data_IF_717500125048
#
_entry.id   IF_717500125048
#
_cell.length_a   1.000
_cell.length_b   1.000
_cell.length_c   1.000
_cell.angle_alpha   90.00
_cell.angle_beta   90.00
_cell.angle_gamma   90.00
#
_symmetry.space_group_name_H-M   'P 1'
#
loop_
_entity.id
_entity.type
_entity.pdbx_description
1 polymer ?
#
# COMPACT_ATOMS: atom_id res chain seq x y z
N UNK A 1 61.33 -34.75 23.77
CA UNK A 1 59.74 -34.31 24.62
C UNK A 1 59.17 -33.00 24.18
N UNK A 2 60.34 -32.11 23.58
CA UNK A 2 59.79 -30.71 23.11
C UNK A 2 59.40 -30.70 21.69
N UNK A 3 60.20 -31.45 21.18
CA UNK A 3 59.71 -31.33 19.08
C UNK A 3 57.91 -31.72 19.19
N UNK A 4 57.73 -33.22 20.25
CA UNK A 4 56.15 -33.26 20.44
C UNK A 4 54.98 -31.93 20.75
N UNK A 5 55.32 -31.54 21.54
CA UNK A 5 54.84 -30.37 22.13
C UNK A 5 54.51 -29.35 21.01
N UNK A 6 55.33 -29.22 20.23
CA UNK A 6 55.81 -28.03 19.33
C UNK A 6 54.46 -28.29 18.16
N UNK A 7 54.69 -30.02 17.90
CA UNK A 7 53.32 -30.44 16.56
C UNK A 7 52.14 -30.33 17.39
N UNK A 8 51.93 -30.49 18.73
CA UNK A 8 50.57 -30.53 19.38
C UNK A 8 50.52 -29.01 19.48
N UNK A 9 50.84 -27.89 19.69
CA UNK A 9 50.52 -26.69 19.98
C UNK A 9 50.48 -26.23 18.44
N UNK A 10 50.95 -26.73 17.05
CA UNK A 10 50.46 -26.22 15.98
C UNK A 10 49.39 -26.61 15.80
N UNK A 11 49.00 -27.90 16.02
CA UNK A 11 47.70 -29.04 15.31
C UNK A 11 46.75 -27.87 16.16
N UNK A 12 46.79 -27.75 17.54
CA UNK A 12 45.80 -26.72 18.28
C UNK A 12 45.47 -25.15 17.55
N UNK A 13 46.73 -24.51 17.24
CA UNK A 13 46.86 -23.36 16.62
C UNK A 13 45.98 -23.08 15.50
N UNK A 14 46.18 -24.54 14.78
CA UNK A 14 45.58 -24.50 13.34
C UNK A 14 44.09 -24.92 13.41
N UNK A 15 43.69 -25.83 14.62
CA UNK A 15 42.17 -25.84 15.06
C UNK A 15 41.46 -24.76 15.14
N UNK A 16 42.25 -23.91 16.34
CA UNK A 16 41.31 -22.68 16.13
C UNK A 16 41.11 -21.52 15.73
N UNK A 17 42.45 -21.25 14.51
CA UNK A 17 42.41 -20.66 13.35
C UNK A 17 40.93 -20.96 12.04
N UNK A 18 40.99 -22.49 12.32
CA UNK A 18 39.97 -23.09 11.63
C UNK A 18 38.30 -22.48 12.16
N UNK A 19 38.23 -22.93 13.11
CA UNK A 19 37.22 -22.28 14.27
C UNK A 19 36.54 -20.96 14.30
N UNK A 20 37.78 -20.24 14.46
CA UNK A 20 37.26 -18.91 14.17
C UNK A 20 37.29 -18.23 12.85
N UNK A 21 37.57 -18.86 11.53
CA UNK A 21 37.45 -18.58 10.80
C UNK A 21 36.12 -18.98 9.94
N UNK A 22 35.75 -20.44 10.52
CA UNK A 22 34.26 -20.90 10.40
C UNK A 22 33.12 -19.65 10.85
N UNK A 23 33.45 -19.21 11.87
CA UNK A 23 32.83 -18.37 13.23
C UNK A 23 32.60 -17.08 12.18
N UNK A 24 33.40 -16.56 11.76
CA UNK A 24 33.90 -15.69 11.31
C UNK A 24 32.45 -15.24 9.63
N UNK A 25 32.81 -16.40 8.86
CA UNK A 25 32.06 -16.69 7.52
C UNK A 25 30.86 -16.95 8.09
N UNK A 26 30.00 -17.88 9.05
CA UNK A 26 28.66 -17.74 9.76
C UNK A 26 27.99 -16.61 10.17
N UNK A 27 29.29 -15.76 10.94
CA UNK A 27 28.64 -14.41 11.40
C UNK A 27 28.12 -13.38 9.89
N UNK A 28 29.52 -13.27 8.93
CA UNK A 28 28.86 -12.66 7.96
C UNK A 28 27.44 -12.92 7.12
N UNK A 29 27.56 -14.37 6.92
CA UNK A 29 26.52 -15.10 6.41
C UNK A 29 24.70 -14.94 7.24
N UNK A 30 25.13 -14.87 7.95
CA UNK A 30 23.74 -14.56 9.09
C UNK A 30 23.00 -13.31 9.10
N UNK A 31 24.85 -11.94 8.77
CA UNK A 31 24.64 -10.85 8.69
C UNK A 31 23.74 -10.53 7.25
N UNK A 32 24.58 -10.81 6.17
CA UNK A 32 23.46 -10.71 4.92
C UNK A 32 22.44 -11.10 4.81
N UNK A 33 22.38 -12.42 5.59
CA UNK A 33 20.73 -13.18 5.76
C UNK A 33 19.68 -12.14 6.52
N UNK A 34 20.25 -10.98 7.09
CA UNK A 34 19.64 -10.22 8.02
C UNK A 34 19.49 -9.05 6.88
N UNK A 35 20.08 -8.32 6.46
CA UNK A 35 20.60 -7.09 5.64
C UNK A 35 19.27 -7.83 4.31
N UNK A 36 19.62 -8.68 3.82
CA UNK A 36 18.26 -9.65 2.77
C UNK A 36 16.70 -9.20 3.45
N UNK A 37 16.94 -9.73 4.41
CA UNK A 37 15.59 -9.82 5.04
C UNK A 37 15.02 -8.24 5.12
N UNK A 38 15.52 -7.39 5.99
CA UNK A 38 15.41 -6.22 6.05
C UNK A 38 15.37 -4.92 4.86
N UNK A 39 16.27 -5.35 3.68
CA UNK A 39 16.00 -5.33 2.68
C UNK A 39 14.66 -5.17 1.84
N UNK A 40 14.33 -6.46 1.91
CA UNK A 40 13.03 -6.74 1.40
C UNK A 40 11.63 -6.56 1.85
N UNK A 41 12.02 -6.37 3.40
CA UNK A 41 10.60 -5.64 4.16
C UNK A 41 10.95 -4.10 4.04
N UNK A 42 11.56 -3.81 4.07
CA UNK A 42 11.21 -2.51 3.35
C UNK A 42 10.79 -2.08 1.85
N UNK A 43 11.05 -3.03 1.22
CA UNK A 43 10.77 -3.27 -0.36
C UNK A 43 9.35 -3.19 -0.08
N UNK A 44 8.97 -4.27 0.87
CA UNK A 44 7.10 -5.12 1.09
C UNK A 44 6.21 -3.86 1.75
N UNK A 45 6.94 -3.09 2.76
CA UNK A 45 6.34 -2.46 3.59
C UNK A 45 7.09 -0.98 3.65
N UNK A 46 7.46 -0.57 2.96
CA UNK A 46 8.35 1.08 3.36
C UNK A 46 7.91 2.03 2.56
N UNK A 47 6.44 2.44 2.58
CA UNK A 47 5.93 3.13 1.96
C UNK A 47 4.60 3.25 3.19
N UNK A 48 3.45 4.95 3.59
CA UNK A 48 2.86 4.63 4.31
C UNK A 48 1.12 4.14 3.97
N UNK A 49 0.50 4.47 4.56
CA UNK A 49 -0.69 3.33 4.12
C UNK A 49 -0.97 3.84 3.08
N UNK A 50 -1.40 2.90 2.03
CA UNK A 50 -2.27 3.27 0.66
C UNK A 50 -3.46 3.47 0.93
N UNK A 51 -4.75 4.65 1.09
CA UNK A 51 -5.67 4.89 1.18
C UNK A 51 -6.58 4.48 -0.47
N UNK A 52 -7.57 4.05 -0.51
CA UNK A 52 -8.84 4.07 -1.51
C UNK A 52 -9.00 5.44 -2.26
N UNK A 53 -9.11 6.01 -3.51
CA UNK A 53 -9.39 6.96 -4.04
C UNK A 53 -10.95 7.65 -3.27
N UNK A 54 -11.46 7.08 -3.21
CA UNK A 54 -13.01 7.74 -1.87
C UNK A 54 -12.74 8.37 -0.74
N UNK A 55 -11.29 8.45 -0.54
CA UNK A 55 -10.81 9.20 0.80
C UNK A 55 -10.29 10.10 0.84
N UNK A 56 -10.02 10.42 -1.05
CA UNK A 56 -9.02 11.52 -1.03
C UNK A 56 -10.18 12.72 -1.47
N UNK A 57 -10.83 13.17 -0.37
CA UNK A 57 -11.44 14.41 -0.89
C UNK A 57 -11.11 15.51 -0.26
N UNK A 58 -10.13 16.13 -0.77
CA UNK A 58 -9.31 17.57 -0.89
C UNK A 58 -10.68 18.63 -1.44
N UNK A 59 -10.43 19.87 -0.49
CA UNK A 59 -10.98 21.01 -1.29
C UNK A 59 -9.86 21.62 -2.22
N UNK A 60 -10.15 21.79 -3.84
CA UNK A 60 -9.20 22.27 -4.74
C UNK A 60 -9.86 23.52 -5.35
N UNK A 61 -8.85 24.25 -5.27
CA UNK A 61 -9.35 25.33 -6.23
C UNK A 61 -9.82 25.39 -7.43
N UNK A 62 -10.81 25.69 -8.29
CA UNK A 62 -11.04 25.71 -9.67
C UNK A 62 -9.76 25.92 -10.52
N UNK A 63 -10.05 25.55 -11.89
CA UNK A 63 -8.68 25.61 -12.41
C UNK A 63 -8.64 27.15 -12.80
N UNK A 64 -7.86 27.19 -13.26
CA UNK A 64 -7.58 28.75 -14.33
C UNK A 64 -8.17 28.58 -15.76
N UNK A 65 -8.37 29.50 -16.48
CA UNK A 65 -8.50 29.25 -17.93
C UNK A 65 -7.50 28.92 -18.56
N UNK A 66 -5.75 29.64 -18.82
CA UNK A 66 -4.95 29.00 -19.11
C UNK A 66 -4.52 27.62 -18.42
N UNK A 67 -5.41 27.05 -17.44
CA UNK A 67 -4.71 25.75 -17.20
C UNK A 67 -5.94 24.61 -17.58
N UNK A 68 -7.21 25.41 -18.08
CA UNK A 68 -7.74 24.47 -19.03
C UNK A 68 -7.70 24.65 -20.35
N UNK A 69 -7.43 25.80 -20.71
CA UNK A 69 -6.66 25.58 -22.45
C UNK A 69 -5.38 24.74 -22.74
N UNK A 70 -4.43 24.82 -21.63
CA UNK A 70 -3.37 24.14 -22.03
C UNK A 70 -3.76 22.56 -21.95
N UNK A 71 -4.44 22.02 -20.84
CA UNK A 71 -5.06 20.69 -20.46
C UNK A 71 -5.83 19.83 -22.00
N UNK A 72 -6.58 21.35 -22.68
CA UNK A 72 -7.22 20.73 -23.91
C UNK A 72 -6.29 20.45 -25.03
N UNK A 73 -5.40 21.40 -25.15
CA UNK A 73 -4.42 21.40 -26.02
C UNK A 73 -3.44 20.15 -26.23
N UNK A 74 -2.94 19.50 -24.69
CA UNK A 74 -2.60 18.46 -24.23
C UNK A 74 -3.34 17.21 -24.58
N UNK A 75 -4.48 16.92 -24.43
CA UNK A 75 -5.18 16.22 -24.79
C UNK A 75 -5.83 16.13 -26.30
N UNK A 76 -5.88 17.01 -27.10
CA UNK A 76 -5.94 17.25 -28.21
C UNK A 76 -4.85 16.93 -29.09
N UNK A 77 -3.71 16.88 -28.69
CA UNK A 77 -2.10 17.12 -29.57
C UNK A 77 -1.89 14.93 -29.28
N UNK A 78 -2.62 14.87 -27.74
CA UNK A 78 -2.75 13.53 -27.66
C UNK A 78 -3.46 12.15 -28.63
N UNK A 79 -4.60 12.96 -28.64
CA UNK A 79 -5.43 12.81 -29.62
C UNK A 79 -5.11 12.08 -31.45
N UNK A 80 -4.19 13.19 -31.91
CA UNK A 80 -3.50 13.57 -32.80
C UNK A 80 -2.51 12.71 -33.14
N UNK A 81 -1.90 12.30 -32.47
CA UNK A 81 -0.55 10.93 -32.30
C UNK A 81 -1.52 10.18 -33.11
N UNK A 82 -0.61 9.64 -34.29
CA UNK A 82 -0.80 7.94 -35.14
C UNK A 82 -0.49 7.04 -34.42
N UNK A 83 -1.59 6.85 -33.37
CA UNK A 83 -1.12 5.14 -32.17
C UNK A 83 -0.63 3.79 -33.64
N UNK A 84 -0.80 4.10 -34.94
CA UNK A 84 -0.49 2.70 -35.41
C UNK A 84 0.63 2.19 -35.68
N UNK A 85 1.46 3.54 -35.71
CA UNK A 85 2.87 3.18 -36.05
C UNK A 85 3.69 3.36 -34.90
N UNK A 86 4.48 2.33 -34.50
CA UNK A 86 5.40 2.14 -33.20
C UNK A 86 6.61 2.82 -33.64
N UNK A 87 6.21 4.16 -33.11
CA UNK A 87 7.11 5.37 -33.45
C UNK A 87 7.80 5.56 -32.14
N UNK A 88 9.04 5.00 -31.68
CA UNK A 88 9.95 5.43 -30.60
C UNK A 88 9.95 6.59 -29.56
N UNK A 89 9.52 7.47 -30.53
CA UNK A 89 9.14 8.88 -29.92
C UNK A 89 7.91 9.21 -29.23
N UNK A 90 7.03 8.54 -29.50
CA UNK A 90 5.65 8.30 -28.49
C UNK A 90 5.92 7.98 -27.51
N UNK A 91 6.53 7.00 -26.82
CA UNK A 91 6.86 6.45 -25.59
C UNK A 91 7.70 7.73 -24.81
N UNK A 92 8.73 9.10 -25.25
CA UNK A 92 9.24 9.76 -24.70
C UNK A 92 7.89 11.05 -24.32
N UNK A 93 7.14 11.20 -25.53
CA UNK A 93 6.06 12.29 -25.57
C UNK A 93 4.78 11.47 -24.94
N UNK A 94 4.48 10.63 -24.62
CA UNK A 94 3.51 9.77 -23.45
C UNK A 94 4.21 10.43 -22.59
N UNK A 95 5.14 9.64 -21.89
CA UNK A 95 5.88 9.98 -20.40
C UNK A 95 5.57 11.58 -20.11
N UNK A 96 6.29 12.31 -21.33
CA UNK A 96 6.46 13.90 -20.90
C UNK A 96 4.74 14.62 -20.75
N UNK A 97 4.05 13.99 -21.35
CA UNK A 97 2.50 14.56 -22.01
C UNK A 97 1.70 13.95 -20.67
N UNK A 98 1.52 12.86 -20.18
CA UNK A 98 1.19 12.43 -19.07
C UNK A 98 1.96 12.36 -17.85
N UNK A 99 3.05 12.98 -17.68
CA UNK A 99 3.86 13.41 -16.46
C UNK A 99 2.58 14.43 -16.18
N UNK A 100 2.34 15.80 -16.32
CA UNK A 100 1.32 16.62 -16.31
C UNK A 100 0.02 16.13 -15.81
N UNK A 101 -0.46 15.02 -15.97
CA UNK A 101 -1.76 14.41 -15.87
C UNK A 101 -1.19 13.69 -14.35
N UNK A 102 0.08 13.17 -14.50
CA UNK A 102 0.45 12.19 -13.29
C UNK A 102 0.72 13.92 -11.80
N UNK A 103 0.90 14.67 -12.55
CA UNK A 103 0.95 15.64 -11.16
C UNK A 103 0.06 16.41 -11.15
N UNK A 104 -1.15 16.60 -12.09
CA UNK A 104 -2.13 17.42 -12.01
C UNK A 104 -2.95 16.50 -10.37
N UNK A 105 -3.63 18.36 -9.50
CA UNK A 105 -4.39 17.82 -8.39
C UNK A 105 -3.19 17.52 -7.32
N UNK A 106 -2.23 17.83 -7.39
CA UNK A 106 -0.55 17.65 -6.38
C UNK A 106 -0.58 19.28 -6.31
N UNK A 107 -0.92 20.38 -7.28
CA UNK A 107 -0.51 22.21 -7.38
C UNK A 107 -1.75 22.53 -6.65
N UNK A 108 -2.56 22.17 -6.06
CA UNK A 108 -3.59 22.62 -5.61
C UNK A 108 -5.13 23.02 -6.42
N UNK A 109 -4.42 22.84 -7.87
CA UNK A 109 -5.69 22.98 -8.46
C UNK A 109 -6.26 21.61 -8.48
N UNK A 110 -7.53 21.86 -8.87
CA UNK A 110 -8.34 20.64 -9.09
C UNK A 110 -7.88 20.07 -10.46
N UNK A 111 -8.31 18.32 -10.32
CA UNK A 111 -8.00 17.68 -11.33
C UNK A 111 -8.70 18.09 -12.58
N UNK A 112 -8.32 18.08 -13.94
CA UNK A 112 -8.61 17.89 -15.15
C UNK A 112 -10.66 17.17 -15.12
N UNK A 113 -11.25 17.86 -16.27
CA UNK A 113 -12.82 17.39 -16.18
C UNK A 113 -12.80 15.74 -16.57
N UNK A 114 -13.83 15.31 -16.03
CA UNK A 114 -13.51 13.23 -16.37
C UNK A 114 -13.36 13.41 -18.05
N UNK A 115 -13.93 14.04 -18.91
CA UNK A 115 -13.58 13.87 -20.57
C UNK A 115 -12.21 13.83 -20.97
N UNK A 116 -11.43 14.78 -20.01
CA UNK A 116 -10.23 14.63 -20.72
C UNK A 116 -9.46 13.02 -20.17
N UNK A 117 -9.72 13.08 -19.07
CA UNK A 117 -9.60 11.42 -18.66
C UNK A 117 -10.01 10.23 -19.51
N UNK A 118 -10.92 10.67 -20.11
CA UNK A 118 -11.58 9.60 -20.93
C UNK A 118 -10.98 9.63 -22.79
N UNK A 119 -10.58 10.45 -23.53
CA UNK A 119 -9.65 11.43 -24.43
C UNK A 119 -8.59 10.40 -24.25
N UNK A 120 -7.79 10.68 -23.03
CA UNK A 120 -6.42 9.87 -22.55
C UNK A 120 -6.41 8.60 -22.56
N UNK A 121 -7.41 7.87 -21.59
CA UNK A 121 -7.29 6.68 -21.66
C UNK A 121 -8.07 6.01 -23.15
N UNK A 122 -8.26 6.64 -24.18
CA UNK A 122 -8.62 6.36 -25.69
C UNK A 122 -7.18 6.02 -26.21
N UNK A 123 -6.30 6.92 -25.39
CA UNK A 123 -4.89 6.77 -26.42
C UNK A 123 -4.24 5.93 -25.33
N UNK A 124 -3.98 5.36 -24.37
CA UNK A 124 -2.86 4.94 -23.44
C UNK A 124 -2.93 3.29 -23.27
N UNK A 125 -4.38 3.17 -22.81
CA UNK A 125 -5.50 1.78 -22.61
C UNK A 125 -4.99 0.76 -23.88
N UNK A 126 -4.97 0.95 -25.03
CA UNK A 126 -4.50 0.56 -26.12
C UNK A 126 -3.50 -0.15 -26.28
N UNK A 127 -2.67 1.02 -25.93
CA UNK A 127 -0.83 1.02 -25.59
C UNK A 127 -0.21 0.07 -24.63
N UNK A 128 -1.62 -0.80 -24.26
CA UNK A 128 -0.91 -1.56 -22.50
C UNK A 128 -0.83 -0.95 -21.51
N UNK A 129 -1.09 0.48 -21.60
CA UNK A 129 -0.73 0.87 -20.28
C UNK A 129 -1.73 0.63 -19.05
N UNK A 130 -0.85 0.76 -18.02
CA UNK A 130 0.43 0.80 -17.48
C UNK A 130 1.12 -0.17 -17.67
N UNK A 131 2.07 0.14 -18.31
CA UNK A 131 3.49 -0.65 -18.35
C UNK A 131 4.32 -1.48 -17.46
N UNK A 132 5.22 -2.25 -17.82
CA UNK A 132 6.68 -2.44 -17.12
C UNK A 132 7.57 -1.21 -17.67
N UNK A 133 8.82 -0.41 -17.35
CA UNK A 133 8.45 -0.67 -15.54
C UNK A 133 7.35 0.84 -15.35
N UNK A 134 7.02 0.41 -14.58
CA UNK A 134 4.92 1.64 -14.05
C UNK A 134 6.32 2.10 -12.76
N UNK A 135 5.63 3.58 -13.16
CA UNK A 135 6.06 4.31 -11.52
C UNK A 135 5.03 4.77 -10.88
N UNK A 136 4.70 5.04 -9.71
CA UNK A 136 4.04 5.58 -8.74
C UNK A 136 2.60 6.02 -9.44
N UNK A 137 3.38 7.29 -9.87
CA UNK A 137 2.43 8.41 -10.82
C UNK A 137 1.71 7.74 -11.93
N UNK A 138 2.37 7.20 -12.44
CA UNK A 138 1.47 6.12 -13.59
C UNK A 138 0.25 5.25 -12.72
N UNK A 139 0.95 4.37 -12.07
CA UNK A 139 -0.55 3.76 -11.28
C UNK A 139 -1.56 5.02 -10.69
N UNK A 140 -0.88 6.39 -9.65
CA UNK A 140 -2.09 7.23 -9.59
C UNK A 140 -2.83 7.79 -10.33
N UNK A 141 -2.79 8.36 -12.09
CA UNK A 141 -3.06 8.34 -12.98
C UNK A 141 -4.37 7.28 -13.61
N UNK A 142 -4.01 6.20 -13.02
CA UNK A 142 -5.01 5.38 -12.84
C UNK A 142 -6.51 5.29 -12.65
N UNK A 143 -6.57 5.97 -11.54
CA UNK A 143 -7.28 6.26 -10.78
C UNK A 143 -8.28 7.02 -11.15
N UNK A 144 -7.89 8.41 -12.01
CA UNK A 144 -8.62 9.47 -12.92
C UNK A 144 -8.99 8.68 -14.34
N UNK A 145 -8.80 7.29 -14.26
CA UNK A 145 -9.02 7.08 -16.31
C UNK A 145 -10.44 6.39 -15.83
N UNK A 146 -11.49 6.52 -17.05
CA UNK A 146 -12.45 5.57 -16.75
C UNK A 146 -12.02 3.88 -16.91
N UNK A 147 -12.91 3.38 -16.04
CA UNK A 147 -12.57 1.91 -15.72
C UNK A 147 -12.87 0.94 -17.12
N UNK A 148 -11.98 -0.01 -17.63
CA UNK A 148 -12.20 -0.59 -18.74
C UNK A 148 -11.31 -2.40 -18.10
N UNK A 149 -11.91 -3.35 -19.13
CA UNK A 149 -11.25 -4.18 -18.94
C UNK A 149 -9.98 -4.70 -19.54
N UNK A 150 -9.27 -3.74 -20.12
CA UNK A 150 -8.07 -3.74 -20.91
C UNK A 150 -7.58 -3.20 -19.80
N UNK A 151 -7.99 -1.70 -19.17
CA UNK A 151 -6.73 -1.11 -17.85
C UNK A 151 -7.06 -2.29 -16.76
N UNK A 152 -7.97 -2.70 -16.75
CA UNK A 152 -7.83 -3.82 -14.97
C UNK A 152 -6.64 -5.09 -15.80
N UNK A 153 -6.76 -5.24 -16.56
CA UNK A 153 -5.66 -6.73 -16.95
C UNK A 153 -4.56 -5.71 -16.77
N UNK A 154 -3.74 -5.15 -17.53
CA UNK A 154 -2.63 -4.05 -17.21
C UNK A 154 -2.39 -4.25 -15.84
N UNK A 155 -3.29 -3.60 -15.21
CA UNK A 155 -3.28 -3.57 -14.00
C UNK A 155 -2.88 -4.70 -12.74
N UNK A 156 -4.09 -5.61 -13.46
CA UNK A 156 -3.54 -7.21 -13.12
C UNK A 156 -2.19 -8.27 -13.11
N UNK A 157 -1.69 -7.27 -14.40
CA UNK A 157 0.13 -7.88 -14.58
C UNK A 157 0.72 -7.60 -13.54
N UNK A 158 0.76 -6.20 -12.94
CA UNK A 158 1.47 -5.27 -12.52
C UNK A 158 1.32 -6.23 -10.82
N UNK A 159 -0.29 -6.44 -10.58
CA UNK A 159 -0.58 -6.21 -9.14
C UNK A 159 -0.19 -7.87 -8.57
N UNK A 160 0.37 -8.86 -9.65
CA UNK A 160 0.25 -10.13 -9.57
C UNK A 160 1.88 -10.86 -10.12
N UNK A 161 2.62 -9.95 -10.49
CA UNK A 161 3.82 -9.97 -10.94
C UNK A 161 4.51 -10.77 -9.95
N UNK A 162 5.16 -11.53 -10.53
CA UNK A 162 5.85 -13.07 -9.58
C UNK A 162 7.02 -12.10 -8.82
N UNK A 163 7.67 -10.73 -8.84
CA UNK A 163 9.16 -10.07 -8.98
C UNK A 163 8.56 -9.13 -7.78
N UNK A 164 9.31 -8.09 -7.23
CA UNK A 164 9.00 -7.07 -6.60
C UNK A 164 8.90 -6.30 -7.88
N UNK A 165 8.21 -4.68 -7.72
CA UNK A 165 8.00 -3.74 -8.88
C UNK A 165 8.79 -2.24 -8.19
N UNK A 166 9.99 -2.27 -8.29
CA UNK A 166 11.22 -1.08 -7.18
C UNK A 166 10.12 -0.08 -8.07
N UNK A 167 9.94 0.75 -7.19
CA UNK A 167 10.11 2.22 -7.57
C UNK A 167 10.73 3.01 -6.69
N UNK A 168 11.23 4.22 -7.21
CA UNK A 168 12.65 5.75 -6.71
C UNK A 168 13.18 5.22 -6.28
N UNK A 169 14.11 6.47 -5.57
CA UNK A 169 15.36 5.75 -4.91
C UNK A 169 15.41 5.37 -3.60
N UNK A 170 14.09 4.50 -2.81
CA UNK A 170 14.01 3.68 -1.69
C UNK A 170 13.53 2.07 -2.78
N UNK A 171 13.15 2.00 -3.90
CA UNK A 171 13.15 0.90 -4.05
C UNK A 171 11.73 -0.38 -3.36
N UNK A 172 10.49 0.88 -3.60
CA UNK A 172 9.68 0.55 -2.73
C UNK A 172 8.94 -0.44 -3.92
N UNK A 173 8.30 -1.43 -3.48
CA UNK A 173 7.36 -3.01 -4.08
C UNK A 173 5.88 -1.80 -4.52
N UNK A 174 5.75 -1.44 -6.22
CA UNK A 174 4.50 -0.91 -6.44
C UNK A 174 3.48 -2.07 -6.73
N UNK A 175 3.57 -3.28 -6.36
CA UNK A 175 2.55 -4.40 -6.48
C UNK A 175 1.14 -4.26 -5.59
N UNK A 176 1.29 -3.66 -4.22
CA UNK A 176 0.32 -3.31 -3.72
C UNK A 176 -0.50 -2.52 -3.99
N UNK A 177 0.32 -1.07 -4.49
CA UNK A 177 -0.46 -0.03 -4.91
C UNK A 177 -1.21 -0.43 -6.50
N UNK A 178 -0.94 -1.35 -7.27
CA UNK A 178 -1.56 -1.60 -8.51
C UNK A 178 -2.70 -2.84 -7.94
N UNK A 179 -2.29 -2.96 -7.19
CA UNK A 179 -3.95 -3.98 -6.37
C UNK A 179 -5.04 -2.93 -6.29
N UNK A 180 -4.62 -1.99 -5.28
CA UNK A 180 -5.67 -1.09 -4.87
C UNK A 180 -6.44 -0.11 -6.05
N UNK A 181 -5.23 -0.26 -7.05
CA UNK A 181 -5.81 0.63 -8.41
C UNK A 181 -6.59 -0.47 -8.98
N UNK A 182 -6.13 -1.83 -9.03
CA UNK A 182 -7.00 -2.35 -9.60
C UNK A 182 -8.41 -3.19 -9.28
N UNK A 183 -8.55 -2.49 -7.57
CA UNK A 183 -9.82 -2.89 -7.25
C UNK A 183 -10.85 -1.65 -7.57
N UNK A 184 -10.63 -0.39 -7.70
CA UNK A 184 -11.02 0.57 -8.03
C UNK A 184 -11.33 0.77 -9.57
N UNK A 185 -11.06 -0.59 -10.35
CA UNK A 185 -11.82 -0.61 -11.40
C UNK A 185 -13.00 -1.55 -11.18
N UNK A 186 -13.61 -1.80 -10.03
CA UNK A 186 -14.63 -2.14 -9.91
C UNK A 186 -15.00 -3.83 -10.60
N UNK A 187 -15.91 -3.81 -11.44
CA UNK A 187 -16.67 -4.74 -12.12
C UNK A 187 -15.44 -5.99 -12.60
N UNK A 188 -14.71 -5.15 -13.58
CA UNK A 188 -13.82 -5.36 -14.67
C UNK A 188 -12.57 -6.06 -13.67
N UNK A 189 -12.67 -5.38 -12.27
CA UNK A 189 -11.60 -6.48 -10.99
C UNK A 189 -11.85 -7.97 -10.47
N UNK A 190 -13.79 -8.32 -11.23
CA UNK A 190 -14.06 -9.73 -10.75
C UNK A 190 -12.74 -10.84 -10.89
N UNK A 191 -12.31 -11.07 -11.95
CA UNK A 191 -11.62 -12.43 -12.59
C UNK A 191 -10.68 -12.36 -11.23
N UNK A 192 -9.92 -11.69 -10.91
CA UNK A 192 -9.18 -11.63 -9.85
C UNK A 192 -9.07 -11.95 -8.24
N UNK A 193 -10.41 -11.97 -8.26
CA UNK A 193 -10.58 -11.65 -6.45
C UNK A 193 -10.77 -12.97 -6.16
N UNK A 194 -10.42 -13.99 -6.36
CA UNK A 194 -10.62 -15.34 -5.97
C UNK A 194 -8.33 -15.65 -5.54
N UNK A 195 -8.20 -14.99 -6.45
CA UNK A 195 -6.96 -14.97 -6.29
C UNK A 195 -6.37 -13.90 -5.40
N UNK A 196 -7.05 -12.79 -5.30
CA UNK A 196 -6.71 -12.01 -4.40
C UNK A 196 -7.18 -12.12 -2.73
N UNK A 197 -8.18 -13.51 -2.74
CA UNK A 197 -8.75 -13.74 -1.49
C UNK A 197 -7.77 -14.68 -0.98
N UNK A 198 -7.37 -15.85 -1.79
CA UNK A 198 -5.67 -16.31 -1.27
C UNK A 198 -4.34 -15.74 -1.04
N UNK A 199 -4.15 -14.65 -1.20
CA UNK A 199 -3.00 -13.67 -1.11
C UNK A 199 -3.40 -12.80 0.19
N UNK A 200 -4.67 -13.18 1.06
CA UNK A 200 -4.67 -11.88 2.14
C UNK A 200 -3.92 -12.68 3.09
N UNK A 201 -3.16 -11.60 3.44
CA UNK A 201 -1.85 -11.79 5.05
C UNK A 201 -2.47 -9.98 5.51
N UNK A 202 -2.22 -10.68 7.09
CA UNK A 202 -2.25 -9.14 8.13
C UNK A 202 -0.32 -8.69 7.94
N UNK A 203 0.47 -9.00 7.93
CA UNK A 203 1.95 -8.81 8.41
C UNK A 203 2.66 -8.13 6.77
N UNK A 204 2.05 -7.96 5.69
CA UNK A 204 2.66 -7.17 4.66
C UNK A 204 1.74 -6.20 3.61
N UNK A 205 2.18 -5.33 3.22
CA UNK A 205 1.41 -4.62 1.91
C UNK A 205 0.80 -5.34 0.78
N UNK A 206 1.31 -6.41 0.40
CA UNK A 206 1.10 -7.25 -0.38
C UNK A 206 -0.25 -7.88 0.26
N UNK A 207 -0.16 -8.55 1.16
CA UNK A 207 -1.50 -9.27 1.96
C UNK A 207 -2.60 -8.09 2.32
N UNK A 208 -2.25 -7.05 2.69
CA UNK A 208 -3.17 -6.22 3.10
C UNK A 208 -3.86 -5.65 2.19
N UNK A 209 -2.96 -5.62 1.03
CA UNK A 209 -3.89 -4.58 -0.30
C UNK A 209 -4.20 -5.74 -1.35
N UNK A 210 -4.28 -6.72 -1.32
CA UNK A 210 -4.90 -8.08 -1.84
C UNK A 210 -6.35 -8.31 -0.97
N UNK A 211 -6.15 -8.11 0.62
CA UNK A 211 -7.48 -7.77 1.30
C UNK A 211 -8.75 -6.42 0.50
N UNK A 212 -8.26 -5.68 0.42
CA UNK A 212 -9.16 -4.45 -0.48
C UNK A 212 -9.42 -4.91 -1.98
N UNK A 213 -8.61 -5.83 -2.65
CA UNK A 213 -8.76 -6.41 -4.12
C UNK A 213 -9.85 -7.17 -3.82
N UNK A 214 -10.08 -7.91 -3.07
CA UNK A 214 -11.02 -9.41 -1.96
C UNK A 214 -12.47 -8.36 -2.03
N UNK A 215 -11.89 -7.56 -1.51
CA UNK A 215 -13.20 -7.18 -0.84
C UNK A 215 -14.13 -6.66 -1.92
N UNK A 216 -13.14 -5.62 -2.56
CA UNK A 216 -13.97 -5.18 -4.04
C UNK A 216 -14.82 -5.59 -4.98
N UNK A 217 -14.15 -7.20 -4.81
CA UNK A 217 -14.25 -8.23 -6.03
C UNK A 217 -15.38 -9.65 -5.65
N UNK A 218 -15.31 -9.91 -4.52
CA UNK A 218 -15.93 -11.34 -3.54
C UNK A 218 -16.26 -10.96 -2.46
N UNK A 219 -16.61 -9.79 -1.99
CA UNK A 219 -16.80 -9.23 -0.37
C UNK A 219 -17.42 -9.82 0.25
N UNK A 220 -18.32 -10.90 -0.07
CA UNK A 220 -18.75 -11.73 1.19
C UNK A 220 -18.07 -13.00 1.56
N UNK A 221 -16.81 -13.51 0.61
CA UNK A 221 -15.91 -14.40 1.34
C UNK A 221 -15.16 -13.33 1.85
N UNK A 222 -14.29 -12.56 1.31
CA UNK A 222 -13.42 -11.68 1.68
C UNK A 222 -13.65 -11.26 3.33
N UNK A 223 -14.92 -10.44 3.55
CA UNK A 223 -14.89 -9.43 4.85
C UNK A 223 -14.65 -10.22 6.17
N UNK A 224 -15.09 -11.91 6.30
CA UNK A 224 -14.46 -12.60 7.06
C UNK A 224 -13.40 -12.95 7.41
N UNK A 225 -12.66 -12.99 6.35
CA UNK A 225 -11.08 -13.66 6.22
C UNK A 225 -10.33 -11.85 7.31
N UNK A 226 -10.73 -10.95 6.01
CA UNK A 226 -10.70 -9.64 6.98
C UNK A 226 -10.53 -9.44 8.19
N UNK A 227 -11.71 -9.48 8.79
CA UNK A 227 -11.73 -9.55 10.07
C UNK A 227 -11.27 -10.25 11.04
N UNK A 228 -10.78 -11.77 10.39
CA UNK A 228 -9.83 -12.40 11.25
C UNK A 228 -8.20 -12.27 11.18
N UNK A 229 -8.17 -11.42 9.95
CA UNK A 229 -7.12 -10.99 10.12
C UNK A 229 -6.47 -9.78 10.58
N UNK A 230 -8.01 -8.77 10.96
CA UNK A 230 -7.14 -7.79 12.18
C UNK A 230 -7.74 -8.36 13.37
N UNK A 231 -8.61 -9.48 13.81
CA UNK A 231 -9.00 -9.73 15.07
C UNK A 231 -7.29 -10.28 15.27
N UNK A 232 -6.68 -11.27 14.31
CA UNK A 232 -5.31 -11.67 14.52
C UNK A 232 -3.98 -10.62 14.98
N UNK A 233 -4.35 -8.97 14.58
CA UNK A 233 -3.42 -8.30 14.33
C UNK A 233 -3.91 -7.32 16.08
N UNK A 234 -4.51 -7.36 16.28
CA UNK A 234 -5.10 -6.78 17.40
C UNK A 234 -4.64 -7.22 19.02
N UNK A 235 -5.07 -9.01 18.62
CA UNK A 235 -4.42 -9.51 19.62
C UNK A 235 -2.66 -10.13 19.77
N UNK A 236 -2.10 -9.76 18.77
CA UNK A 236 -0.64 -9.71 18.74
C UNK A 236 0.07 -8.76 19.09
N UNK A 237 -0.56 -7.43 18.91
CA UNK A 237 -0.13 -6.20 19.65
C UNK A 237 -0.47 -6.29 21.18
N UNK A 238 -1.75 -6.81 21.58
CA UNK A 238 -2.08 -7.35 23.36
C UNK A 238 -0.48 -7.98 23.78
N UNK A 239 -0.77 -9.13 23.00
CA UNK A 239 0.13 -9.99 23.40
C UNK A 239 1.89 -9.13 23.26
N UNK A 240 2.18 -8.63 22.59
CA UNK A 240 3.48 -7.31 22.42
C UNK A 240 3.13 -6.64 23.71
N UNK A 241 2.11 -5.99 24.00
CA UNK A 241 2.10 -5.30 24.65
C UNK A 241 2.27 -5.71 26.14
N UNK A 242 1.47 -7.22 26.81
CA UNK A 242 1.81 -7.73 27.78
C UNK A 242 3.07 -8.42 28.53
N UNK A 243 3.61 -8.44 26.87
CA UNK A 243 4.99 -9.08 27.62
C UNK A 243 6.29 -7.70 27.85
N UNK A 244 6.06 -6.00 27.16
CA UNK A 244 6.56 -5.48 27.63
C UNK A 244 6.18 -4.69 29.02
N UNK A 245 5.15 -4.67 29.15
CA UNK A 245 4.40 -4.37 30.72
C UNK A 245 4.85 -5.23 31.78
N UNK A 246 5.30 -6.37 31.25
CA UNK A 246 5.43 -7.17 32.79
C UNK A 246 7.20 -6.87 32.66
N UNK A 247 7.80 -5.92 31.90
CA UNK A 247 9.34 -5.96 31.60
C UNK A 247 9.40 -4.83 32.29
N UNK A 248 9.13 -3.97 33.01
CA UNK A 248 8.89 -2.59 33.93
C UNK A 248 8.70 -1.33 33.16
N UNK A 249 7.81 -0.88 33.57
CA UNK A 249 6.78 0.78 34.09
C UNK A 249 7.59 1.62 33.02
N UNK A 250 7.56 1.48 31.69
CA UNK A 250 7.50 2.56 30.92
C UNK A 250 6.43 2.77 29.79
N UNK A 251 5.92 4.26 29.46
CA UNK A 251 5.06 4.37 29.08
C UNK A 251 4.70 3.29 27.23
N UNK A 252 3.91 2.59 27.15
CA UNK A 252 3.63 2.57 26.07
C UNK A 252 3.41 2.64 24.26
N UNK A 253 4.55 1.95 24.38
CA UNK A 253 4.50 1.63 22.58
C UNK A 253 4.01 0.37 22.48
N UNK A 254 2.56 -0.10 22.21
CA UNK A 254 2.06 -0.78 21.67
C UNK A 254 1.60 -1.72 20.51
N UNK A 255 1.83 -0.43 19.75
CA UNK A 255 1.85 -0.96 17.75
C UNK A 255 3.41 -0.33 17.41
N UNK A 256 4.13 -1.42 16.46
CA UNK A 256 5.05 -0.94 15.28
C UNK A 256 4.30 0.27 14.29
N UNK A 257 5.01 1.01 13.88
CA UNK A 257 4.71 1.85 12.90
C UNK A 257 3.58 0.93 12.02
N UNK A 258 4.68 0.13 11.68
CA UNK A 258 3.55 -1.20 10.53
C UNK A 258 2.65 -1.64 10.57
N UNK A 259 2.57 -2.17 12.20
CA UNK A 259 1.59 -2.60 12.54
C UNK A 259 -0.02 -2.01 12.78
N UNK A 260 0.40 -0.20 12.86
CA UNK A 260 -0.82 0.97 12.95
C UNK A 260 -1.21 0.49 11.46
N UNK A 261 0.19 0.74 10.46
CA UNK A 261 -0.45 1.11 8.99
C UNK A 261 -1.51 0.16 8.26
N UNK A 262 -0.46 -1.51 9.12
CA UNK A 262 -1.67 -2.85 8.30
C UNK A 262 -3.16 -2.79 8.38
N UNK A 263 -3.06 -2.32 10.10
CA UNK A 263 -4.66 -2.41 10.66
C UNK A 263 -5.19 -1.41 10.31
N UNK A 264 -4.90 0.00 9.53
CA UNK A 264 -5.61 0.71 8.82
C UNK A 264 -6.39 0.45 7.36
N UNK A 265 -5.22 -0.25 7.09
CA UNK A 265 -5.21 -0.61 5.52
C UNK A 265 -6.24 -2.36 5.43
N UNK A 266 -6.43 -2.77 6.23
CA UNK A 266 -7.31 -3.92 6.87
C UNK A 266 -8.73 -2.88 7.04
N UNK A 267 -8.54 -2.55 8.06
CA UNK A 267 -9.55 -1.68 8.07
C UNK A 267 -10.41 -0.96 6.80
N UNK A 268 -9.61 -0.05 5.98
CA UNK A 268 -10.06 0.04 4.76
C UNK A 268 -10.67 -0.81 3.94
N UNK A 269 -9.87 -1.99 3.96
CA UNK A 269 -10.24 -3.26 3.13
C UNK A 269 -11.67 -3.59 3.37
N UNK A 270 -12.03 -3.69 4.84
CA UNK A 270 -13.29 -4.23 5.05
C UNK A 270 -14.21 -3.46 4.01
N UNK A 271 -14.28 -1.58 5.18
CA UNK A 271 -14.99 -0.89 4.40
C UNK A 271 -15.34 -0.74 3.12
N UNK A 272 -14.14 -1.41 2.38
CA UNK A 272 -14.31 -1.49 0.34
C UNK A 272 -15.49 -2.56 0.78
N UNK A 273 -15.59 -4.04 1.74
CA UNK A 273 -16.66 -4.61 1.55
C UNK A 273 -18.11 -4.12 1.95
N UNK A 274 -17.86 -3.31 2.02
CA UNK A 274 -19.33 -2.29 2.25
C UNK A 274 -20.09 -3.13 3.04
N UNK A 275 -21.86 -3.16 2.89
CA UNK A 275 -22.58 -3.69 3.70
C UNK A 275 -22.38 -5.55 4.43
N UNK A 276 -21.47 -6.20 3.28
CA UNK A 276 -21.10 -7.12 3.36
C UNK A 276 -20.19 -7.41 4.92
N UNK A 277 -19.34 -6.53 5.13
CA UNK A 277 -18.53 -6.42 6.15
C UNK A 277 -19.73 -6.19 7.46
N UNK A 278 -20.36 -5.58 7.68
CA UNK A 278 -21.27 -5.56 8.42
C UNK A 278 -21.39 -6.00 9.60
N UNK A 279 -21.72 -7.90 9.39
CA UNK A 279 -21.83 -9.05 10.48
C UNK A 279 -20.14 -9.20 10.91
N UNK A 280 -19.38 -8.56 10.28
CA UNK A 280 -17.80 -9.03 10.53
C UNK A 280 -17.14 -8.03 11.23
N UNK A 281 -17.88 -6.30 11.45
CA UNK A 281 -17.00 -5.43 11.92
C UNK A 281 -16.51 -5.05 13.39
N UNK A 282 -16.97 -6.40 14.30
CA UNK A 282 -16.33 -6.79 15.71
C UNK A 282 -15.61 -6.22 15.82
N UNK A 283 -14.55 -6.83 15.39
CA UNK A 283 -13.11 -6.53 15.42
C UNK A 283 -12.31 -4.84 15.10
N UNK A 284 -13.25 -4.00 14.26
CA UNK A 284 -13.10 -2.63 14.19
C UNK A 284 -13.57 -1.60 15.52
N UNK A 285 -14.45 -2.58 15.71
CA UNK A 285 -15.06 -1.94 17.10
C UNK A 285 -14.49 -1.77 18.37
N UNK A 286 -13.87 -3.28 18.27
CA UNK A 286 -12.45 -3.09 19.61
C UNK A 286 -11.40 -2.13 19.43
N UNK A 287 -11.18 -2.19 18.48
CA UNK A 287 -10.17 -1.14 18.22
C UNK A 287 -10.43 0.45 19.04
N UNK A 288 -12.08 0.83 18.70
CA UNK A 288 -12.27 2.16 19.28
C UNK A 288 -12.20 1.85 20.43
N UNK A 289 -11.85 0.98 21.56
CA UNK A 289 -12.58 0.70 23.02
C UNK A 289 -11.12 0.52 23.45
N UNK A 290 -9.87 0.42 22.83
CA UNK A 290 -8.73 0.42 23.11
C UNK A 290 -7.93 1.98 22.91
N UNK A 291 -8.75 3.24 22.99
CA UNK A 291 -8.39 4.25 22.50
C UNK A 291 -7.04 4.77 23.09
N UNK A 292 -6.35 4.32 24.45
CA UNK A 292 -5.19 5.08 24.85
C UNK A 292 -4.01 4.06 24.17
N UNK A 293 -4.17 3.39 23.29
CA UNK A 293 -2.85 2.74 22.70
C UNK A 293 -2.19 3.14 20.76
N UNK A 294 -2.86 4.54 20.45
CA UNK A 294 -3.15 5.02 19.08
C UNK A 294 -1.91 5.92 18.79
N UNK A 295 -0.69 6.34 20.66
CA UNK A 295 -0.19 7.52 20.75
C UNK A 295 0.87 7.64 19.35
N UNK A 296 1.62 6.62 18.64
CA UNK A 296 2.17 5.96 17.93
C UNK A 296 2.08 6.08 16.24
N UNK A 297 0.60 6.20 16.23
CA UNK A 297 0.74 5.37 15.02
C UNK A 297 0.36 6.81 13.89
N UNK A 298 0.89 6.13 12.64
CA UNK A 298 1.47 7.12 11.51
C UNK A 298 -0.05 8.14 11.25
N UNK A 299 -0.98 7.87 11.20
CA UNK A 299 -2.27 8.21 11.05
C UNK A 299 -3.17 8.44 12.31
N UNK A 300 -3.92 9.12 12.27
CA UNK A 300 -5.00 9.34 12.94
C UNK A 300 -5.95 8.56 13.36
N UNK A 301 -6.38 8.49 14.72
CA UNK A 301 -7.81 7.57 14.95
C UNK A 301 -9.03 7.31 13.96
N UNK A 302 -9.06 8.97 13.47
CA UNK A 302 -10.37 9.22 12.78
C UNK A 302 -9.92 8.58 11.56
N UNK A 303 -8.92 7.42 11.08
CA UNK A 303 -9.19 7.14 9.74
C UNK A 303 -10.00 5.73 10.12
N UNK A 304 -9.65 5.43 11.09
CA UNK A 304 -10.84 4.17 11.73
C UNK A 304 -12.69 4.37 11.56
N UNK A 305 -12.65 5.52 12.06
CA UNK A 305 -14.50 6.42 12.31
C UNK A 305 -14.73 6.19 10.51
N UNK A 306 -14.18 6.55 9.67
CA UNK A 306 -14.67 6.75 8.41
C UNK A 306 -14.38 5.60 7.53
N UNK A 307 -13.62 4.30 8.06
CA UNK A 307 -14.03 2.91 7.74
C UNK A 307 -15.60 2.66 8.21
N UNK A 308 -14.90 2.83 9.99
CA UNK A 308 -16.34 2.29 10.48
C UNK A 308 -18.09 2.96 10.05
N UNK A 309 -17.87 4.22 9.55
CA UNK A 309 -19.00 4.78 9.21
C UNK A 309 -19.51 4.31 7.32
N UNK A 310 -18.73 4.31 6.64
CA UNK A 310 -18.68 3.22 5.04
C UNK A 310 -19.28 1.97 5.50
N UNK A 311 -18.88 1.36 6.62
CA UNK A 311 -19.48 -0.34 6.47
C UNK A 311 -20.97 0.06 7.44
N UNK A 312 -21.46 1.15 8.29
CA UNK A 312 -22.26 1.72 8.49
C UNK A 312 -22.65 0.56 10.00
N UNK A 313 -23.76 0.26 10.36
CA UNK A 313 -24.23 -0.59 11.27
C UNK A 313 -24.00 -0.19 12.85
N UNK A 314 -23.63 -1.55 13.35
CA UNK A 314 -22.67 -1.78 14.96
C UNK A 314 -22.21 -1.09 14.73
N UNK A 315 -21.05 -0.77 13.22
CA UNK A 315 -19.66 -0.22 13.53
C UNK A 315 -19.46 1.30 13.97
N UNK A 316 -20.38 1.65 12.33
CA UNK A 316 -20.34 2.98 12.67
C UNK A 316 -20.93 3.21 14.47
N UNK A 317 -21.93 3.06 14.75
CA UNK A 317 -22.83 3.40 16.45
C UNK A 317 -21.49 3.30 17.43
N UNK A 318 -20.69 2.18 16.99
CA UNK A 318 -19.36 1.88 17.83
C UNK A 318 -17.90 3.30 18.02
N UNK A 319 -18.14 3.57 16.68
CA UNK A 319 -17.29 4.91 15.99
C UNK A 319 -18.01 6.48 16.71
N UNK A 320 -19.02 6.45 16.64
CA UNK A 320 -19.99 7.52 17.50
C UNK A 320 -19.53 7.74 18.49
N UNK A 321 -19.48 6.50 19.17
CA UNK A 321 -19.28 6.78 20.50
C UNK A 321 -17.69 7.11 21.05
N UNK A 322 -16.81 7.03 20.22
CA UNK A 322 -15.41 7.26 20.92
C UNK A 322 -15.56 8.63 20.69
N UNK A 323 -14.24 8.79 21.34
CA UNK A 323 -13.72 10.75 21.55
C UNK A 323 -13.38 11.48 20.87
N UNK A 324 -12.09 10.37 20.25
CA UNK A 324 -11.58 10.91 19.02
C UNK A 324 -12.24 10.66 17.73
N UNK A 325 -13.53 10.13 17.16
CA UNK A 325 -14.29 10.53 16.37
C UNK A 325 -15.47 11.56 16.55
N UNK A 326 -15.42 12.00 17.41
CA UNK A 326 -16.10 12.77 17.67
C UNK A 326 -15.46 14.82 17.47
N UNK A 327 -13.92 14.67 17.61
CA UNK A 327 -13.43 15.74 17.03
C UNK A 327 -13.26 15.76 15.51
N UNK A 328 -13.53 16.88 14.90
CA UNK A 328 -13.34 16.85 13.47
C UNK A 328 -11.92 17.02 13.16
N UNK A 329 -11.41 15.90 11.97
CA UNK A 329 -10.59 15.42 12.05
C UNK A 329 -9.82 16.74 11.61
N UNK A 330 -8.63 17.25 12.49
CA UNK A 330 -7.88 18.52 11.98
C UNK A 330 -7.11 18.09 10.31
N UNK A 331 -7.38 19.04 9.90
CA UNK A 331 -7.32 18.87 8.37
C UNK A 331 -5.61 18.59 8.24
N UNK A 332 -4.95 17.29 7.48
CA UNK A 332 -3.83 16.81 7.32
C UNK A 332 -2.83 18.14 7.52
N UNK A 333 -2.64 18.32 8.24
CA UNK A 333 -1.52 19.74 7.97
C UNK A 333 -0.59 19.38 6.55
N UNK A 334 -1.16 20.10 5.63
CA UNK A 334 -0.34 20.58 4.21
C UNK A 334 0.96 20.78 4.91
N UNK A 335 2.21 20.27 4.78
CA UNK A 335 3.60 20.59 4.24
C UNK A 335 3.83 21.31 5.96
N UNK A 336 4.65 20.32 6.57
CA UNK A 336 6.21 20.43 6.94
C UNK A 336 7.15 19.81 6.38
N UNK A 337 7.49 20.42 5.29
CA UNK A 337 8.82 20.48 4.54
C UNK A 337 9.36 21.68 4.59
#
# INVERSE_FOLDING_TARGET
MRERFRKVARAGCLVLLIAAGCAVLWGVLELRKHQRRDAADRTLNGEGVISPSWRVSGDCRPRTTAERSRDEAVADLLHHFDHQRVNPGLGYKEQYFAWRWRIAGSSGSCSPSPEHYRRLAGVLVPLGWPKLPTDRSDLELTRRLPPSPALARNLAELAFASHPLPFGPLEYDNRPFARIMLAEQGRFARPWGRRALTEIAPDTKLGTSAATLAAATVPQQAAPRIAAALTAMTQEADRRRKRIEGLKGGPHIVYQLRDGERLFELADALATAGPAAEPHAEPLGQTFGSGSHFGLLPAEPTYLCAAADRIGGRAAVAASRASFCRTPALAPANGAR
#
